data_IF_854319827564
#
_entry.id   IF_854319827564
#
_cell.length_a   1.000
_cell.length_b   1.000
_cell.length_c   1.000
_cell.angle_alpha   90.00
_cell.angle_beta   90.00
_cell.angle_gamma   90.00
#
_symmetry.space_group_name_H-M   'P 1'
#
loop_
_entity.id
_entity.type
_entity.pdbx_description
1 polymer ?
#
# COMPACT_ATOMS: atom_id res chain seq x y z
N UNK A 1 2.31 4.66 -15.09
CA UNK A 1 2.89 4.19 -13.71
C UNK A 1 2.08 3.80 -13.20
N UNK A 2 2.25 1.90 -12.65
CA UNK A 2 1.41 1.23 -11.73
C UNK A 2 0.85 2.19 -10.12
N UNK A 3 -0.09 2.24 -9.65
CA UNK A 3 -0.47 2.20 -9.10
C UNK A 3 0.19 2.09 -7.82
N UNK A 4 0.55 1.03 -7.47
CA UNK A 4 1.44 -0.16 -6.34
C UNK A 4 2.54 -0.53 -6.38
N UNK A 5 3.91 0.10 -7.36
CA UNK A 5 4.74 -0.20 -8.05
C UNK A 5 5.77 -1.10 -7.48
N UNK A 6 6.47 -1.71 -8.27
CA UNK A 6 7.47 -2.57 -7.77
C UNK A 6 8.39 -2.57 -6.53
N UNK A 7 7.95 -3.30 -5.41
CA UNK A 7 8.63 -3.79 -4.35
C UNK A 7 10.25 -4.84 -4.32
N UNK A 8 11.09 -4.40 -3.89
CA UNK A 8 11.93 -5.17 -3.74
C UNK A 8 12.04 -5.72 -2.43
N UNK A 9 12.29 -7.49 -2.75
CA UNK A 9 12.94 -8.21 -1.85
C UNK A 9 12.56 -9.75 -2.23
N UNK A 10 12.74 -10.46 -0.88
CA UNK A 10 13.08 -11.61 -1.50
C UNK A 10 11.85 -12.47 -1.53
N UNK A 11 11.46 -13.55 -2.15
CA UNK A 11 10.00 -14.10 -1.72
C UNK A 11 9.28 -14.25 -0.46
N UNK A 12 10.01 -14.53 0.38
CA UNK A 12 9.94 -14.84 1.76
C UNK A 12 9.64 -13.53 2.28
N UNK A 13 10.65 -12.40 2.32
CA UNK A 13 9.74 -11.41 3.06
C UNK A 13 8.26 -10.56 2.24
N UNK A 14 8.05 -10.90 1.09
CA UNK A 14 7.06 -10.29 0.31
C UNK A 14 6.03 -11.47 0.34
N UNK A 15 5.58 -12.49 0.94
CA UNK A 15 4.95 -13.40 1.27
C UNK A 15 3.71 -12.92 1.80
N UNK A 16 4.26 -11.97 3.38
CA UNK A 16 3.78 -11.55 3.91
C UNK A 16 3.29 -10.10 3.64
N UNK A 17 3.56 -9.56 2.48
CA UNK A 17 3.16 -7.91 2.42
C UNK A 17 2.06 -7.65 0.88
N UNK A 18 1.23 -7.58 1.05
CA UNK A 18 -0.10 -7.64 0.29
C UNK A 18 -0.48 -6.02 0.68
N UNK A 19 -0.59 -5.48 -0.98
CA UNK A 19 -1.42 -3.75 -1.25
C UNK A 19 -2.43 -3.82 -1.57
N UNK A 20 -3.72 -3.40 -1.27
CA UNK A 20 -5.01 -3.17 -1.72
C UNK A 20 -4.99 -1.40 -2.19
N UNK A 21 -5.18 -0.94 -3.48
CA UNK A 21 -5.32 -0.03 -3.99
C UNK A 21 -7.07 0.22 -4.59
N UNK A 22 -7.98 1.39 -4.28
CA UNK A 22 -8.54 1.02 -4.70
C UNK A 22 -8.60 2.66 -5.45
N UNK A 23 -9.08 2.78 -6.70
CA UNK A 23 -9.36 4.09 -7.47
C UNK A 23 -10.40 4.31 -7.57
N UNK A 24 -11.47 5.55 -7.78
CA UNK A 24 -12.44 5.94 -9.30
C UNK A 24 -11.88 5.97 -10.70
N UNK A 25 -12.07 5.76 -11.58
CA UNK A 25 -11.42 5.77 -12.95
C UNK A 25 -12.36 7.19 -13.24
N UNK A 26 -10.90 8.28 -13.82
CA UNK A 26 -11.22 9.39 -14.10
C UNK A 26 -12.46 9.72 -14.77
N UNK A 27 -13.36 10.68 -14.94
CA UNK A 27 -14.17 10.79 -16.09
C UNK A 27 -14.75 9.69 -16.28
N UNK A 28 -14.88 8.76 -15.40
CA UNK A 28 -16.15 7.34 -15.50
C UNK A 28 -16.95 7.03 -14.19
N UNK A 29 -16.25 7.12 -13.38
CA UNK A 29 -17.23 6.58 -11.75
C UNK A 29 -16.53 7.60 -10.58
N UNK A 30 -15.81 8.51 -10.79
CA UNK A 30 -15.49 9.54 -9.90
C UNK A 30 -16.22 10.17 -9.25
N UNK A 31 -17.10 11.25 -9.64
CA UNK A 31 -17.95 11.82 -8.98
C UNK A 31 -18.78 11.23 -7.68
N UNK A 32 -19.13 11.55 -6.79
CA UNK A 32 -19.84 10.35 -5.70
C UNK A 32 -18.84 9.28 -4.75
N UNK A 33 -17.61 9.27 -5.12
CA UNK A 33 -16.69 8.13 -5.34
C UNK A 33 -16.67 8.32 -3.93
N UNK A 34 -16.68 9.16 -3.07
CA UNK A 34 -16.17 9.30 -1.26
C UNK A 34 -17.08 7.92 -0.69
N UNK A 35 -18.30 7.89 -0.14
CA UNK A 35 -18.56 6.74 -0.11
C UNK A 35 -17.92 5.64 -0.51
N UNK A 36 -17.81 5.68 -1.65
CA UNK A 36 -17.70 3.85 -2.64
C UNK A 36 -16.08 3.69 -1.13
N UNK A 37 -15.48 4.50 -1.49
CA UNK A 37 -13.81 4.65 -1.26
C UNK A 37 -13.99 4.31 0.69
N UNK A 38 -14.93 5.36 0.99
CA UNK A 38 -15.40 5.08 2.95
C UNK A 38 -15.70 3.61 3.14
N UNK A 39 -16.34 3.14 2.38
CA UNK A 39 -16.93 1.68 2.38
C UNK A 39 -15.34 0.48 2.20
N UNK A 40 -15.06 0.83 1.35
CA UNK A 40 -13.94 -0.01 0.74
C UNK A 40 -12.75 -0.16 2.16
N UNK A 41 -12.25 1.11 2.75
CA UNK A 41 -11.83 1.46 3.69
C UNK A 41 -12.45 0.40 5.19
N UNK A 42 -13.37 0.79 5.38
CA UNK A 42 -14.23 0.30 6.45
C UNK A 42 -14.31 -1.22 6.08
N UNK A 43 -14.33 -1.97 4.73
CA UNK A 43 -13.97 -3.26 4.64
C UNK A 43 -12.87 -4.11 4.90
N UNK A 44 -11.68 -2.75 4.95
CA UNK A 44 -10.36 -3.20 4.77
C UNK A 44 -9.99 -3.45 6.25
N UNK A 45 -10.51 -2.62 7.33
CA UNK A 45 -10.77 -2.60 8.77
C UNK A 45 -11.88 -3.88 9.31
N UNK A 46 -12.61 -3.77 8.28
CA UNK A 46 -13.16 -5.53 8.98
C UNK A 46 -12.03 -6.95 8.80
N UNK A 47 -11.29 -6.68 7.59
CA UNK A 47 -10.68 -7.62 7.35
C UNK A 47 -9.64 -7.59 8.13
N UNK A 48 -8.93 -6.84 9.27
CA UNK A 48 -7.63 -6.80 9.88
C UNK A 48 -6.35 -6.04 9.27
N UNK A 49 -6.59 -5.37 8.10
CA UNK A 49 -5.25 -4.80 7.27
C UNK A 49 -4.35 -4.01 8.96
N UNK A 50 -3.56 -3.76 8.50
CA UNK A 50 -2.50 -3.16 8.96
C UNK A 50 -2.55 -1.60 9.18
N UNK A 51 -2.24 -1.18 8.08
CA UNK A 51 -2.43 0.30 8.13
C UNK A 51 -3.43 0.87 6.57
N UNK A 52 -3.92 1.95 6.94
CA UNK A 52 -4.93 2.70 5.55
C UNK A 52 -3.64 3.78 5.20
N UNK A 53 -4.12 4.15 3.71
CA UNK A 53 -3.67 5.52 3.36
C UNK A 53 -4.61 5.86 2.58
N UNK A 54 -4.96 7.39 2.51
CA UNK A 54 -5.14 8.18 1.06
C UNK A 54 -4.42 8.71 0.84
N UNK A 55 -4.12 8.91 -0.89
CA UNK A 55 -3.07 9.78 -1.51
C UNK A 55 -3.28 11.30 -1.41
N UNK A 56 -4.74 11.81 -1.25
CA UNK A 56 -5.09 13.14 -1.04
C UNK A 56 -4.19 13.53 0.64
N UNK A 57 -4.91 12.80 1.41
CA UNK A 57 -4.78 13.57 2.88
C UNK A 57 -3.93 12.54 4.15
N UNK A 58 -3.16 11.62 3.57
CA UNK A 58 -2.19 10.57 3.89
C UNK A 58 -2.84 10.05 4.56
N UNK A 59 -2.39 9.08 5.86
CA UNK A 59 -2.46 7.90 6.42
C UNK A 59 -3.43 8.30 7.79
N UNK A 60 -3.67 6.84 8.69
CA UNK A 60 -4.43 6.95 9.93
C UNK A 60 -2.99 7.72 10.80
N UNK A 61 -1.81 7.86 10.61
CA UNK A 61 -0.79 8.26 11.46
C UNK A 61 -1.03 9.87 11.07
N UNK A 62 -0.86 10.09 9.85
CA UNK A 62 -0.87 11.33 9.64
C UNK A 62 -2.09 12.23 10.05
N UNK A 63 -3.33 11.84 10.05
CA UNK A 63 -4.84 12.22 10.31
C UNK A 63 -5.08 11.95 11.97
N UNK A 64 -4.18 11.51 12.42
CA UNK A 64 -4.04 11.07 14.01
C UNK A 64 -4.87 9.68 14.47
N UNK A 65 -5.81 9.02 13.71
CA UNK A 65 -6.81 8.15 13.68
C UNK A 65 -7.27 7.44 12.79
N UNK A 66 -7.42 6.51 12.19
CA UNK A 66 -8.29 5.77 11.87
C UNK A 66 -9.78 6.20 11.41
N UNK A 67 -10.88 6.62 12.44
CA UNK A 67 -11.59 7.52 12.20
C UNK A 67 -11.69 8.65 11.69
N UNK A 68 -10.55 9.34 11.71
CA UNK A 68 -10.76 10.84 10.76
C UNK A 68 -10.39 10.34 9.33
N UNK A 69 -9.38 9.77 8.84
CA UNK A 69 -8.99 8.34 8.01
C UNK A 69 -10.49 8.50 7.79
N UNK A 70 -11.48 7.33 8.13
CA UNK A 70 -12.45 7.25 7.62
C UNK A 70 -13.90 8.61 7.22
N UNK A 71 -14.07 9.54 8.10
CA UNK A 71 -14.54 10.93 8.05
C UNK A 71 -14.05 12.02 6.95
N UNK A 72 -13.06 11.94 6.38
CA UNK A 72 -12.03 12.89 5.60
C UNK A 72 -11.77 12.03 4.18
N UNK A 73 -11.93 11.10 3.96
CA UNK A 73 -12.25 10.49 2.70
C UNK A 73 -13.36 11.59 1.43
N UNK A 74 -12.37 11.68 0.61
CA UNK A 74 -12.75 12.67 -0.75
C UNK A 74 -13.01 11.77 -1.84
N UNK A 75 -14.01 12.26 -3.00
CA UNK A 75 -14.39 11.95 -3.80
C UNK A 75 -12.94 12.00 -4.89
N UNK A 76 -12.63 11.43 -5.99
CA UNK A 76 -11.29 11.30 -6.70
C UNK A 76 -10.11 10.96 -6.02
N UNK A 77 -10.31 10.67 -4.46
CA UNK A 77 -9.12 10.12 -4.17
C UNK A 77 -8.63 8.48 -4.44
N UNK A 78 -7.48 8.38 -4.00
CA UNK A 78 -6.76 6.80 -4.50
C UNK A 78 -6.32 6.33 -3.27
N UNK A 79 -7.49 5.24 -2.16
CA UNK A 79 -7.36 4.70 -1.05
C UNK A 79 -6.27 3.71 -0.82
N UNK A 80 -5.60 3.10 -0.16
CA UNK A 80 -4.59 1.78 -0.15
C UNK A 80 -5.26 1.04 1.41
N UNK A 81 -4.62 0.36 1.95
CA UNK A 81 -4.45 -0.87 2.96
C UNK A 81 -3.05 -2.23 2.71
N UNK A 82 -2.68 -2.03 3.61
CA UNK A 82 -1.35 -2.87 3.68
C UNK A 82 -2.32 -4.02 4.52
N UNK A 83 -2.00 -5.90 3.55
CA UNK A 83 -2.43 -6.55 4.85
C UNK A 83 -0.98 -7.44 4.54
N UNK A 84 -0.58 -8.50 5.89
CA UNK A 84 0.04 -9.34 6.01
C UNK A 84 -0.61 -10.96 6.75
N UNK A 85 -1.35 -11.01 6.07
CA UNK A 85 -2.41 -12.18 6.08
C UNK A 85 -2.96 -12.81 4.97
N UNK A 86 -2.17 -14.22 4.37
CA UNK A 86 -2.81 -14.29 3.10
C UNK A 86 -4.47 -14.79 3.06
N UNK A 87 -4.77 -15.15 4.55
CA UNK A 87 -6.72 -15.13 4.74
C UNK A 87 -7.68 -14.51 5.16
N UNK A 88 -6.54 -13.18 5.31
CA UNK A 88 -7.79 -11.92 5.58
C UNK A 88 -7.62 -11.17 4.05
N UNK A 89 -6.61 -11.57 3.30
CA UNK A 89 -6.72 -11.14 1.87
C UNK A 89 -7.97 -11.66 0.72
N UNK A 90 -8.01 -13.30 1.36
CA UNK A 90 -8.79 -14.18 0.90
C UNK A 90 -10.38 -13.28 1.26
N UNK A 91 -10.38 -13.40 2.44
CA UNK A 91 -11.64 -12.57 2.98
C UNK A 91 -12.26 -11.45 2.34
N UNK A 92 -11.08 -10.63 2.81
CA UNK A 92 -11.03 -9.07 1.72
C UNK A 92 -11.26 -9.27 0.37
N UNK A 93 -11.03 -9.96 -0.16
CA UNK A 93 -11.36 -10.15 -1.57
C UNK A 93 -13.23 -10.41 -1.79
N UNK A 94 -13.51 -11.35 -1.47
CA UNK A 94 -14.74 -11.95 -1.12
C UNK A 94 -15.91 -10.91 -0.57
N UNK A 95 -15.40 -10.40 0.46
CA UNK A 95 -16.49 -9.14 1.00
C UNK A 95 -16.23 -7.90 -0.44
N UNK A 96 -15.25 -7.58 -0.89
CA UNK A 96 -15.10 -6.73 -2.20
C UNK A 96 -16.00 -7.48 -3.37
N UNK A 97 -16.16 -8.60 -3.49
CA UNK A 97 -16.96 -8.72 -4.68
C UNK A 97 -17.89 -9.29 -4.09
N UNK A 98 -18.23 -9.11 -3.13
CA UNK A 98 -20.07 -9.04 -2.61
C UNK A 98 -20.46 -7.38 -2.39
N UNK A 99 -19.42 -6.44 -2.34
CA UNK A 99 -20.33 -5.27 -2.25
C UNK A 99 -20.09 -4.41 -3.33
N UNK A 100 -19.87 -4.99 -4.07
CA UNK A 100 -19.66 -4.45 -5.74
C UNK A 100 -19.38 -2.90 -5.99
N UNK A 101 -18.63 -2.93 -5.87
CA UNK A 101 -18.35 -0.96 -5.28
C UNK A 101 -18.17 -0.58 -6.93
N UNK A 102 -18.30 -1.26 -8.04
CA UNK A 102 -17.54 -0.53 -8.84
C UNK A 102 -16.70 0.58 -9.21
N UNK A 103 -15.78 0.41 -8.74
CA UNK A 103 -14.56 0.88 -8.41
C UNK A 103 -13.13 -0.05 -8.50
N UNK A 104 -12.49 0.38 -8.89
CA UNK A 104 -10.99 -0.33 -9.74
C UNK A 104 -10.03 -0.44 -8.64
N UNK A 105 -9.47 -2.42 -8.33
CA UNK A 105 -9.40 -2.78 -7.52
C UNK A 105 -7.71 -3.16 -7.96
N UNK A 106 -6.65 -2.86 -7.37
CA UNK A 106 -4.94 -3.38 -7.59
C UNK A 106 -4.66 -3.99 -6.30
N UNK A 107 -4.17 -5.15 -6.60
CA UNK A 107 -3.65 -6.05 -5.39
C UNK A 107 -2.44 -6.36 -5.85
N UNK A 108 -1.52 -5.50 -4.62
CA UNK A 108 0.09 -5.74 -5.16
C UNK A 108 0.79 -6.80 -4.00
N UNK A 109 1.38 -7.67 -4.80
CA UNK A 109 1.75 -9.02 -4.09
C UNK A 109 2.33 -10.32 -4.95
N UNK A 110 2.77 -11.11 -4.69
CA UNK A 110 3.28 -12.51 -5.44
C UNK A 110 2.48 -12.56 -6.27
N UNK A 111 2.58 -12.45 -7.37
CA UNK A 111 1.58 -13.02 -8.55
C UNK A 111 0.92 -13.91 -8.59
N UNK A 112 1.60 -15.44 -8.33
CA UNK A 112 1.04 -16.28 -8.19
C UNK A 112 0.16 -16.91 -6.55
N UNK A 113 0.52 -16.35 -5.86
CA UNK A 113 -0.31 -15.95 -4.67
C UNK A 113 -1.58 -15.02 -4.72
N UNK A 114 -1.38 -14.05 -4.72
CA UNK A 114 -2.19 -13.52 -5.03
C UNK A 114 -3.73 -14.13 -6.63
N UNK A 115 -3.21 -14.82 -7.55
CA UNK A 115 -3.85 -15.61 -8.42
C UNK A 115 -4.23 -16.65 -7.60
N UNK A 116 -3.74 -17.51 -6.79
CA UNK A 116 -4.41 -18.19 -5.52
C UNK A 116 -5.62 -17.90 -4.79
N UNK A 117 -5.43 -16.39 -4.05
CA UNK A 117 -6.35 -15.19 -3.75
C UNK A 117 -7.44 -15.69 -4.45
N UNK A 118 -7.54 -14.63 -5.48
CA UNK A 118 -8.15 -14.61 -6.67
C UNK A 118 -9.58 -16.17 -6.96
N UNK A 119 -8.42 -17.08 -7.40
CA UNK A 119 -8.96 -18.39 -7.43
C UNK A 119 -9.80 -19.19 -6.34
N UNK A 120 -9.63 -18.69 -5.17
CA UNK A 120 -10.68 -19.26 -4.19
C UNK A 120 -11.82 -18.54 -3.57
N UNK A 121 -12.01 -17.49 -4.08
CA UNK A 121 -12.90 -16.49 -4.27
C UNK A 121 -13.85 -16.65 -5.38
N UNK A 122 -13.11 -17.59 -6.66
CA UNK A 122 -13.85 -17.57 -7.56
C UNK A 122 -13.33 -16.24 -8.95
N UNK A 123 -12.66 -15.49 -8.64
CA UNK A 123 -12.42 -14.98 -9.33
C UNK A 123 -11.04 -15.25 -9.99
N UNK A 124 -10.80 -14.33 -11.04
CA UNK A 124 -9.51 -14.26 -12.04
C UNK A 124 -8.91 -13.21 -12.19
N UNK A 125 -7.57 -12.98 -11.86
CA UNK A 125 -6.87 -11.34 -12.46
C UNK A 125 -7.41 -10.55 -13.55
N UNK A 126 -7.92 -9.74 -14.00
CA UNK A 126 -7.86 -8.98 -14.88
C UNK A 126 -6.87 -8.84 -15.83
N UNK A 127 -5.74 -8.26 -14.96
CA UNK A 127 -4.30 -8.11 -15.64
C UNK A 127 -3.76 -8.17 -14.90
N UNK A 128 -2.36 -8.57 -15.20
CA UNK A 128 -0.90 -8.31 -14.48
C UNK A 128 0.42 -7.60 -14.89
N UNK A 129 1.13 -6.99 -13.77
CA UNK A 129 1.75 -6.13 -14.50
C UNK A 129 3.28 -6.81 -13.96
N UNK A 130 4.28 -6.63 -14.86
CA UNK A 130 5.37 -7.79 -14.22
C UNK A 130 6.37 -6.34 -14.69
N UNK A 131 6.89 -6.58 -13.24
CA UNK A 131 8.21 -5.60 -12.97
C UNK A 131 9.53 -6.40 -13.47
N UNK A 132 10.28 -5.66 -14.64
CA UNK A 132 11.70 -6.48 -15.16
C UNK A 132 12.71 -5.84 -14.40
N UNK A 133 12.56 -5.18 -12.81
CA UNK A 133 13.33 -5.03 -12.16
C UNK A 133 13.86 -3.89 -12.67
N UNK A 134 15.90 -3.77 -11.87
CA UNK A 134 16.49 -2.88 -12.32
C UNK A 134 17.78 -3.26 -13.22
N UNK A 135 17.58 -2.53 -13.96
CA UNK A 135 19.29 -2.79 -15.12
C UNK A 135 20.13 -1.47 -14.96
N UNK A 136 21.58 -2.02 -15.06
CA UNK A 136 22.37 -1.12 -15.91
C UNK A 136 23.60 -1.07 -14.50
N UNK A 137 23.90 0.37 -14.15
CA UNK A 137 25.08 0.43 -13.16
C UNK A 137 24.45 0.12 -11.66
N UNK A 138 24.13 -1.32 -11.27
CA UNK A 138 23.34 -1.66 -9.90
C UNK A 138 24.36 -1.65 -8.89
N UNK A 139 25.28 -1.71 -8.92
CA UNK A 139 26.69 -1.42 -8.03
C UNK A 139 26.84 -0.05 -7.07
N UNK A 140 25.88 0.68 -7.80
CA UNK A 140 25.88 2.17 -7.75
C UNK A 140 24.52 2.25 -6.47
N UNK A 141 23.61 1.25 -6.84
CA UNK A 141 22.34 1.43 -6.25
C UNK A 141 22.75 1.08 -4.22
N UNK A 142 22.03 1.85 -3.40
CA UNK A 142 21.69 1.59 -1.95
C UNK A 142 21.87 0.12 -1.85
N UNK A 143 22.43 -0.42 -0.65
CA UNK A 143 22.13 -1.77 0.07
C UNK A 143 21.02 -2.45 -0.17
N UNK A 144 20.67 -3.90 -0.30
CA UNK A 144 19.20 -4.38 -0.76
C UNK A 144 18.64 -4.06 0.47
N UNK A 145 19.00 -3.67 1.69
CA UNK A 145 18.47 -3.92 2.88
C UNK A 145 17.40 -2.10 2.89
N UNK A 146 18.43 -1.28 2.09
CA UNK A 146 17.51 0.37 2.45
C UNK A 146 16.80 0.12 0.93
N UNK A 147 17.33 -0.58 0.15
CA UNK A 147 15.85 -0.43 -1.34
C UNK A 147 14.44 -1.24 -1.14
N UNK A 148 14.50 -2.46 -0.53
CA UNK A 148 13.49 -2.62 0.50
C UNK A 148 12.75 -1.95 1.29
N UNK A 149 12.87 -1.53 1.94
CA UNK A 149 12.34 0.09 2.74
C UNK A 149 12.13 1.29 1.86
N UNK A 150 13.23 1.77 0.80
CA UNK A 150 12.81 2.77 -0.22
C UNK A 150 11.81 2.58 -1.26
N UNK A 151 11.73 1.08 -1.85
CA UNK A 151 10.46 0.91 -2.60
C UNK A 151 9.42 0.40 -2.04
N UNK A 152 8.82 0.88 -1.00
CA UNK A 152 7.61 0.20 -0.16
C UNK A 152 6.42 1.28 -0.54
N UNK A 153 6.85 2.48 -1.28
CA UNK A 153 5.89 3.28 -1.56
C UNK A 153 5.62 2.86 -3.15
N UNK A 154 7.14 2.03 -3.76
CA UNK A 154 6.81 1.90 -4.84
C UNK A 154 7.96 2.81 -5.76
N UNK A 155 7.70 4.38 -5.15
CA UNK A 155 8.01 5.13 -6.04
C UNK A 155 9.45 6.03 -5.64
N UNK A 156 10.05 4.66 -4.20
CA UNK A 156 11.39 5.32 -3.85
C UNK A 156 11.18 7.20 -3.01
N UNK A 157 10.15 7.81 -2.50
CA UNK A 157 9.76 8.76 -2.08
C UNK A 157 10.69 9.28 -0.81
N UNK A 158 12.01 8.51 -0.25
CA UNK A 158 12.29 9.04 0.84
C UNK A 158 13.52 7.87 0.66
N UNK A 159 14.56 8.92 0.98
CA UNK A 159 16.27 8.95 0.65
C UNK A 159 16.63 7.70 1.60
N UNK A 160 17.51 6.83 0.47
CA UNK A 160 18.61 6.43 1.95
C UNK A 160 19.32 6.34 2.63
N UNK A 161 20.20 7.56 2.90
CA UNK A 161 20.65 8.30 4.08
C UNK A 161 19.81 8.65 5.47
N UNK A 162 18.40 8.94 5.02
CA UNK A 162 17.16 8.99 5.86
C UNK A 162 17.08 7.84 6.57
N UNK A 163 16.70 6.60 5.75
CA UNK A 163 16.41 5.17 6.31
C UNK A 163 17.72 4.70 6.84
N UNK A 164 18.75 4.98 6.16
CA UNK A 164 20.24 4.59 7.06
C UNK A 164 19.96 5.22 8.65
N UNK A 165 19.82 6.22 8.55
CA UNK A 165 19.92 7.20 9.72
C UNK A 165 18.87 7.10 11.04
N UNK A 166 17.73 6.74 10.65
CA UNK A 166 16.80 5.56 11.36
C UNK A 166 16.83 4.66 11.79
N UNK A 167 17.69 3.95 11.12
CA UNK A 167 18.06 2.21 11.60
C UNK A 167 18.98 2.29 12.59
N UNK A 168 19.99 3.33 12.17
CA UNK A 168 21.35 3.22 13.47
C UNK A 168 20.88 3.81 14.63
N UNK A 169 19.45 4.60 14.31
CA UNK A 169 18.86 5.16 15.73
C UNK A 169 18.29 4.10 16.78
N UNK A 170 17.47 3.22 15.73
CA UNK A 170 17.05 1.83 16.15
C UNK A 170 17.62 0.79 16.65
N UNK A 171 18.92 0.97 16.30
CA UNK A 171 20.09 -0.47 16.63
C UNK A 171 20.89 0.13 17.76
N UNK A 172 20.98 1.39 18.17
CA UNK A 172 21.31 2.03 19.11
C UNK A 172 20.76 2.55 19.99
N UNK A 173 19.51 1.83 20.20
CA UNK A 173 18.59 1.89 21.12
C UNK A 173 17.45 3.65 21.45
N UNK A 174 18.21 4.39 20.73
CA UNK A 174 17.81 5.63 20.92
C UNK A 174 16.46 6.37 20.96
N UNK A 175 15.79 5.46 19.78
CA UNK A 175 14.48 5.36 19.78
C UNK A 175 13.99 3.92 19.54
N UNK A 176 12.56 3.62 19.28
CA UNK A 176 11.77 2.24 18.85
C UNK A 176 11.68 2.25 17.34
N UNK A 177 11.90 1.00 16.78
CA UNK A 177 11.30 0.80 15.34
C UNK A 177 10.10 1.91 14.92
N UNK A 178 9.02 1.61 15.95
CA UNK A 178 7.49 2.20 15.56
C UNK A 178 7.99 4.06 15.65
N UNK A 179 8.83 4.63 16.34
CA UNK A 179 8.95 6.15 16.58
C UNK A 179 9.93 6.09 15.27
N UNK A 180 10.64 5.36 14.78
CA UNK A 180 11.88 5.81 13.63
C UNK A 180 10.72 5.88 12.32
N UNK A 181 9.39 5.46 12.36
CA UNK A 181 8.72 5.32 11.14
C UNK A 181 7.60 6.70 11.14
N UNK A 182 7.37 7.56 11.93
CA UNK A 182 6.48 8.43 12.70
C UNK A 182 7.13 9.75 11.42
N UNK A 183 8.32 10.31 11.30
CA UNK A 183 9.00 11.18 10.46
C UNK A 183 8.04 11.56 9.43
N UNK A 184 7.79 10.47 8.53
CA UNK A 184 7.52 10.52 7.05
C UNK A 184 6.10 10.93 7.01
N UNK A 185 5.27 11.48 8.13
CA UNK A 185 3.72 11.93 7.80
C UNK A 185 3.96 13.59 7.35
N UNK A 186 5.10 14.40 7.77
CA UNK A 186 4.70 15.50 6.99
C UNK A 186 5.27 15.95 5.59
N UNK A 187 6.35 15.13 5.00
CA UNK A 187 7.21 14.98 3.92
C UNK A 187 6.31 14.58 2.49
N UNK A 188 5.27 13.97 2.94
CA UNK A 188 4.58 14.08 1.40
C UNK A 188 3.67 15.03 0.92
N UNK A 189 3.63 16.21 1.39
CA UNK A 189 3.06 17.49 1.15
C UNK A 189 4.00 18.38 1.12
N UNK A 190 5.16 18.70 1.16
CA UNK A 190 6.24 19.43 0.76
C UNK A 190 6.49 19.20 -0.65
N UNK A 191 5.94 18.63 -1.74
CA UNK A 191 5.99 18.43 -2.88
C UNK A 191 4.47 18.83 -3.95
N UNK A 192 3.93 19.75 -3.56
CA UNK A 192 2.81 20.05 -4.34
C UNK A 192 3.03 22.01 -4.54
#
# INVERSE_FOLDING_TARGET
MTHTLHRVGSRESLQGDWVFLCMPSKDINHEESGPKLRKFLELCLKNDCVTLGDCRKGNEYHQLSRENMLNNVEDRAVVTATFNNKDAVIDMIEDLKQADLGLSIVISGLVDEVGECCSKTGLKPHTVEHSLGRWGKTEKLPPQEILEIATMCGHAMVSANFIIEMTEKVKKGKITAQAGLKPRLKLSLLYK
#
